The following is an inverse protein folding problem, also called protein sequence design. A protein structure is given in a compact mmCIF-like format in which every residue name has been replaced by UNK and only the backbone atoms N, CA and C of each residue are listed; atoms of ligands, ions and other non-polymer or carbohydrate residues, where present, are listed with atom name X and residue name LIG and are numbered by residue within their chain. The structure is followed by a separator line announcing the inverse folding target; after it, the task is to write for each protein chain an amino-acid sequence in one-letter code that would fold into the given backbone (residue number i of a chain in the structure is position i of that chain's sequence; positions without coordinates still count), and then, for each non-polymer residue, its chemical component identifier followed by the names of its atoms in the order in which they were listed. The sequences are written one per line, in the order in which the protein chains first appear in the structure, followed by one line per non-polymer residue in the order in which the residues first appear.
data_IF_324835359171
#
_entry.id   IF_324835359171
#
_cell.length_a   1.000
_cell.length_b   1.000
_cell.length_c   1.000
_cell.angle_alpha   90.00
_cell.angle_beta   90.00
_cell.angle_gamma   90.00
#
_symmetry.space_group_name_H-M   'P 1'
#
loop_
_entity.id
_entity.type
_entity.pdbx_description
1 polymer ?
#
# COMPACT_ATOMS: atom_id res chain seq x y z
N UNK A 1 17.81 -20.62 -18.72
CA UNK A 1 16.67 -19.91 -18.20
C UNK A 1 16.56 -18.37 -18.66
N UNK A 2 15.99 -18.06 -19.76
CA UNK A 2 15.61 -16.51 -20.28
C UNK A 2 14.88 -15.61 -19.74
N UNK A 3 15.33 -15.16 -19.19
CA UNK A 3 13.97 -14.04 -18.38
C UNK A 3 14.20 -12.85 -19.17
N UNK A 4 12.41 -13.16 -19.21
CA UNK A 4 12.28 -11.99 -20.38
C UNK A 4 12.88 -10.76 -19.77
N UNK A 5 13.09 -10.06 -20.95
CA UNK A 5 13.60 -8.42 -20.80
C UNK A 5 13.03 -7.09 -20.37
N UNK A 6 12.85 -6.90 -19.19
CA UNK A 6 12.19 -5.74 -18.48
C UNK A 6 12.52 -4.32 -18.64
N UNK A 7 12.31 -3.55 -18.78
CA UNK A 7 12.50 -1.99 -18.36
C UNK A 7 12.51 -1.99 -16.99
N UNK A 8 12.00 -2.46 -16.18
CA UNK A 8 12.33 -2.05 -14.55
C UNK A 8 12.26 -3.74 -13.82
N UNK A 9 13.35 -3.34 -12.81
CA UNK A 9 13.34 -4.80 -12.21
C UNK A 9 13.32 -4.06 -10.78
N UNK A 10 11.54 -4.22 -9.79
CA UNK A 10 12.19 -4.09 -8.84
C UNK A 10 12.25 -5.35 -7.35
N UNK A 11 13.02 -4.85 -6.51
CA UNK A 11 13.21 -6.04 -5.19
C UNK A 11 12.52 -5.81 -4.36
N UNK A 12 11.69 -6.81 -3.55
CA UNK A 12 11.06 -6.95 -2.55
C UNK A 12 9.31 -6.37 -3.14
N UNK A 13 8.56 -6.64 -1.99
CA UNK A 13 7.18 -6.72 -2.16
C UNK A 13 6.15 -5.57 -1.16
N UNK A 14 7.27 -5.23 -0.32
CA UNK A 14 6.95 -4.33 0.83
C UNK A 14 6.22 -2.84 -0.25
N UNK A 15 5.20 -2.21 1.03
CA UNK A 15 4.14 -0.72 0.19
C UNK A 15 5.19 -0.33 -0.86
N UNK A 16 6.71 0.53 0.06
CA UNK A 16 7.36 1.42 -1.32
C UNK A 16 7.68 0.71 -2.30
N UNK A 17 8.37 -0.58 -2.44
CA UNK A 17 8.20 -1.65 -3.47
C UNK A 17 7.36 -1.78 -4.73
N UNK A 18 5.93 -2.05 -4.52
CA UNK A 18 4.77 -2.17 -4.77
C UNK A 18 4.52 -0.53 -5.53
N UNK A 19 4.32 0.02 -4.65
CA UNK A 19 4.20 1.52 -5.01
C UNK A 19 5.19 1.85 -6.17
N UNK A 20 6.22 1.71 -6.78
CA UNK A 20 7.07 2.07 -7.31
C UNK A 20 6.87 0.80 -8.66
N UNK A 21 6.84 0.16 -8.36
CA UNK A 21 5.96 -1.18 -9.50
C UNK A 21 4.93 -0.89 -9.91
N UNK A 22 4.08 -0.54 -9.44
CA UNK A 22 2.57 -0.02 -9.89
C UNK A 22 2.67 1.26 -10.76
N UNK A 23 3.22 2.56 -9.73
CA UNK A 23 3.58 3.30 -10.84
C UNK A 23 4.53 3.29 -12.20
N UNK A 24 5.63 2.38 -12.40
CA UNK A 24 6.44 2.34 -13.46
C UNK A 24 5.28 1.61 -14.45
N UNK A 25 4.69 0.63 -14.14
CA UNK A 25 3.63 -0.15 -14.88
C UNK A 25 2.37 0.72 -15.51
N UNK A 26 2.25 1.72 -14.53
CA UNK A 26 0.92 2.64 -14.94
C UNK A 26 1.50 3.41 -16.45
N UNK A 27 2.83 3.94 -16.00
CA UNK A 27 3.57 4.44 -17.27
C UNK A 27 4.21 3.60 -18.26
N UNK A 28 3.78 2.50 -18.42
CA UNK A 28 3.57 1.58 -19.40
C UNK A 28 4.95 0.65 -19.77
N UNK A 29 5.54 0.64 -18.61
CA UNK A 29 7.13 -0.04 -18.12
C UNK A 29 6.42 -1.52 -18.34
N UNK A 30 7.10 -2.27 -18.60
CA UNK A 30 7.23 -3.66 -18.56
C UNK A 30 8.04 -4.03 -16.62
N UNK A 31 7.45 -4.38 -15.51
CA UNK A 31 8.07 -4.30 -14.14
C UNK A 31 8.21 -6.03 -13.70
N UNK A 32 9.45 -6.54 -13.49
CA UNK A 32 9.54 -7.67 -13.06
C UNK A 32 9.61 -7.03 -11.10
N UNK A 33 8.77 -7.44 -10.61
CA UNK A 33 8.87 -7.37 -8.98
C UNK A 33 9.31 -8.73 -8.61
N UNK A 34 10.25 -8.88 -7.60
CA UNK A 34 10.91 -10.30 -7.14
C UNK A 34 10.75 -10.14 -5.02
N UNK A 35 10.67 -11.02 -4.86
CA UNK A 35 10.20 -11.14 -2.94
C UNK A 35 10.61 -12.59 -2.97
N UNK A 36 11.36 -12.58 -1.73
CA UNK A 36 12.39 -13.74 -1.36
C UNK A 36 11.15 -14.60 -0.29
N UNK A 37 10.04 -13.71 0.67
CA UNK A 37 9.58 -14.51 1.36
C UNK A 37 8.60 -15.52 0.36
N UNK A 38 7.79 -16.26 0.87
CA UNK A 38 6.85 -17.13 0.85
C UNK A 38 5.81 -16.42 0.15
N UNK A 39 5.38 -16.87 -0.92
CA UNK A 39 4.16 -16.13 -1.89
C UNK A 39 2.55 -15.95 -0.12
N UNK A 40 2.55 -16.57 0.75
CA UNK A 40 1.67 -16.60 2.30
C UNK A 40 2.18 -15.36 2.90
N UNK A 41 3.89 -15.30 2.75
CA UNK A 41 4.29 -13.92 3.85
C UNK A 41 4.69 -12.78 2.69
N UNK A 42 4.08 -12.51 1.61
CA UNK A 42 4.39 -11.11 0.79
C UNK A 42 4.11 -9.91 1.32
N UNK A 43 4.79 -9.13 1.57
CA UNK A 43 4.11 -7.92 1.38
C UNK A 43 5.60 -7.19 2.52
N UNK A 44 6.59 -7.79 2.65
CA UNK A 44 7.32 -6.74 3.51
C UNK A 44 6.77 -6.87 4.67
N UNK A 45 7.71 -5.74 5.65
CA UNK A 45 7.07 -5.46 7.01
C UNK A 45 5.94 -4.99 6.70
N UNK A 46 5.79 -4.03 5.58
CA UNK A 46 3.85 -3.47 5.42
C UNK A 46 2.83 -4.74 5.79
N UNK A 47 2.97 -5.99 5.30
CA UNK A 47 2.47 -6.50 5.84
C UNK A 47 2.17 -6.67 7.64
N UNK A 48 2.97 -6.46 8.07
CA UNK A 48 2.97 -6.30 9.68
C UNK A 48 2.96 -5.27 10.15
N UNK A 49 2.26 -4.50 9.63
CA UNK A 49 1.77 -3.28 10.53
C UNK A 49 0.55 -3.01 10.69
N UNK A 50 -0.58 -4.08 10.09
CA UNK A 50 -1.91 -3.53 10.57
C UNK A 50 -2.73 -3.15 10.15
N UNK A 51 -2.23 -2.70 8.66
CA UNK A 51 -2.96 -2.01 7.94
C UNK A 51 -2.87 -0.47 8.16
N UNK A 52 -2.10 -0.08 9.47
CA UNK A 52 -2.41 0.88 9.93
C UNK A 52 -1.27 1.89 8.97
N UNK A 53 -1.80 2.94 8.36
CA UNK A 53 -1.43 4.50 7.84
C UNK A 53 -1.60 5.70 8.10
N UNK A 54 -0.76 6.33 8.10
CA UNK A 54 -0.78 7.92 8.59
C UNK A 54 -1.41 9.17 7.45
N UNK A 55 -1.88 9.65 7.37
CA UNK A 55 -2.47 10.55 5.96
C UNK A 55 -2.70 11.45 6.30
N UNK A 56 -2.28 12.84 5.88
CA UNK A 56 -3.52 14.19 6.71
C UNK A 56 -4.72 14.27 6.13
N UNK A 57 -5.22 14.81 7.12
CA UNK A 57 -6.62 15.12 6.75
C UNK A 57 -7.29 16.20 7.62
N UNK A 58 -8.09 17.13 7.01
CA UNK A 58 -8.55 18.47 7.92
C UNK A 58 -9.85 18.34 8.77
N UNK A 59 -10.26 16.79 9.07
CA UNK A 59 -11.48 17.04 9.72
C UNK A 59 -12.24 15.54 9.72
N UNK A 60 -13.51 15.42 10.29
CA UNK A 60 -14.07 14.20 10.09
C UNK A 60 -14.59 14.36 8.73
N UNK A 61 -14.65 15.18 7.82
CA UNK A 61 -15.69 14.59 6.74
C UNK A 61 -14.83 14.02 5.30
N UNK A 62 -12.96 15.03 5.96
CA UNK A 62 -12.17 13.47 5.62
C UNK A 62 -12.12 12.17 6.06
N UNK A 63 -12.33 11.87 7.23
CA UNK A 63 -12.47 10.68 7.72
C UNK A 63 -13.58 9.78 6.96
N UNK A 64 -14.78 10.14 6.93
CA UNK A 64 -15.67 9.93 6.56
C UNK A 64 -15.96 9.29 4.88
N UNK A 65 -15.03 9.71 4.61
CA UNK A 65 -14.68 9.57 2.54
C UNK A 65 -14.14 8.33 2.75
N UNK A 66 -12.95 7.90 4.49
CA UNK A 66 -12.46 6.87 4.11
C UNK A 66 -13.12 5.75 5.22
N UNK A 67 -13.95 5.95 6.01
CA UNK A 67 -14.13 4.72 6.38
C UNK A 67 -16.07 5.33 6.35
N UNK A 68 -16.57 4.85 5.43
CA UNK A 68 -17.88 4.62 4.64
C UNK A 68 -19.08 4.25 6.40
N UNK A 69 -18.37 3.07 7.12
CA UNK A 69 -18.97 2.59 7.93
C UNK A 69 -19.18 3.51 9.41
N UNK A 70 -18.49 4.42 9.58
CA UNK A 70 -18.54 5.23 10.51
C UNK A 70 -19.81 5.25 11.43
N UNK A 71 -19.99 5.34 12.63
CA UNK A 71 -21.34 5.70 13.24
C UNK A 71 -21.07 7.03 14.17
N UNK A 72 -21.93 7.33 14.00
CA UNK A 72 -21.96 8.72 15.11
C UNK A 72 -21.59 8.61 16.56
N UNK A 73 -21.37 7.24 17.15
CA UNK A 73 -20.97 7.02 18.28
C UNK A 73 -19.40 7.30 17.90
N UNK A 74 -18.96 6.51 17.21
CA UNK A 74 -17.64 6.45 16.93
C UNK A 74 -16.68 7.96 16.58
N UNK A 75 -17.70 8.88 15.36
CA UNK A 75 -17.26 10.22 15.50
C UNK A 75 -17.31 10.49 16.55
N UNK A 76 -17.87 10.28 17.48
CA UNK A 76 -17.76 11.66 19.03
C UNK A 76 -16.82 11.20 19.73
N UNK A 77 -16.01 9.51 19.74
CA UNK A 77 -15.11 8.94 20.30
C UNK A 77 -13.53 9.19 19.93
N UNK A 78 -13.59 9.47 18.39
CA UNK A 78 -12.15 9.47 18.27
C UNK A 78 -11.34 10.85 18.02
N UNK A 79 -10.48 10.77 18.93
CA UNK A 79 -9.53 11.71 18.99
C UNK A 79 -8.02 11.89 18.32
N UNK A 80 -8.67 12.91 17.08
CA UNK A 80 -8.01 13.54 16.20
C UNK A 80 -6.54 13.91 16.58
N UNK A 81 -6.33 14.32 17.65
CA UNK A 81 -4.98 15.45 18.56
C UNK A 81 -5.36 17.02 18.15
#
# INVERSE_FOLDING_TARGET
MDIPEHDIIVVGAGNAATCAALSARENGASVLQLEISPETSRGGNSAFTGGAFRVVYHGFDDLAALIPDINDHELHNVDVG
#
